data_IF_735208398306
#
_entry.id   IF_735208398306
#
_cell.length_a   1.000
_cell.length_b   1.000
_cell.length_c   1.000
_cell.angle_alpha   90.00
_cell.angle_beta   90.00
_cell.angle_gamma   90.00
#
_symmetry.space_group_name_H-M   'P 1'
#
loop_
_entity.id
_entity.type
_entity.pdbx_description
1 polymer ?
#
# COMPACT_ATOMS: atom_id res chain seq x y z
N UNK A 1 32.10 26.02 -31.51
CA UNK A 1 31.14 26.45 -30.06
C UNK A 1 31.10 25.16 -29.45
N UNK A 2 31.58 24.79 -28.34
CA UNK A 2 31.13 23.47 -28.33
C UNK A 2 30.71 24.05 -26.26
N UNK A 3 28.96 23.89 -26.62
CA UNK A 3 28.59 23.95 -25.26
C UNK A 3 28.79 22.83 -23.92
N UNK A 4 30.04 22.86 -23.48
CA UNK A 4 30.23 22.18 -22.30
C UNK A 4 28.82 21.72 -21.35
N UNK A 5 28.19 20.81 -21.45
CA UNK A 5 26.82 20.63 -20.40
C UNK A 5 27.91 20.16 -19.41
N UNK A 6 27.49 20.28 -18.00
CA UNK A 6 28.01 19.93 -16.90
C UNK A 6 27.00 18.85 -16.48
N UNK A 7 27.57 17.68 -16.94
CA UNK A 7 26.38 16.19 -16.36
C UNK A 7 25.76 16.56 -14.88
N UNK A 8 25.69 17.06 -14.01
CA UNK A 8 25.46 17.12 -13.41
C UNK A 8 23.75 18.06 -13.41
N UNK A 9 24.11 18.95 -14.41
CA UNK A 9 22.59 19.70 -15.02
C UNK A 9 21.78 19.20 -15.83
N UNK A 10 22.54 18.06 -16.59
CA UNK A 10 21.64 17.25 -17.40
C UNK A 10 20.55 16.16 -16.68
N UNK A 11 21.55 15.84 -15.34
CA UNK A 11 20.69 15.07 -14.20
C UNK A 11 19.47 15.69 -13.68
N UNK A 12 19.63 16.96 -13.39
CA UNK A 12 18.79 17.71 -12.66
C UNK A 12 17.35 18.17 -13.55
N UNK A 13 17.58 17.80 -14.77
CA UNK A 13 16.94 18.56 -15.78
C UNK A 13 15.95 17.02 -16.14
N UNK A 14 16.35 15.80 -16.35
CA UNK A 14 15.77 14.41 -16.30
C UNK A 14 15.10 14.36 -15.02
N UNK A 15 15.21 14.29 -13.60
CA UNK A 15 14.64 14.42 -12.85
C UNK A 15 13.22 15.31 -12.80
N UNK A 16 13.85 16.70 -12.89
CA UNK A 16 12.15 17.29 -13.12
C UNK A 16 11.38 17.14 -14.30
N UNK A 17 11.75 16.69 -15.30
CA UNK A 17 10.97 15.83 -15.99
C UNK A 17 10.32 14.77 -15.94
N UNK A 18 11.03 13.39 -15.18
CA UNK A 18 10.72 12.63 -14.48
C UNK A 18 9.49 12.53 -13.60
N UNK A 19 9.64 13.52 -12.72
CA UNK A 19 8.69 13.81 -11.37
C UNK A 19 7.43 14.70 -12.37
N UNK A 20 7.45 15.97 -13.37
CA UNK A 20 6.56 16.28 -13.92
C UNK A 20 5.98 15.47 -14.87
N UNK A 21 5.71 14.52 -15.47
CA UNK A 21 5.25 13.29 -16.14
C UNK A 21 5.24 12.23 -14.93
N UNK A 22 5.41 12.28 -14.09
CA UNK A 22 4.49 11.03 -12.82
C UNK A 22 5.47 9.90 -13.13
N UNK A 23 7.10 9.88 -13.47
CA UNK A 23 7.71 8.65 -13.31
C UNK A 23 8.61 8.16 -12.42
N UNK A 24 8.09 9.77 -11.24
CA UNK A 24 9.09 9.11 -9.96
C UNK A 24 7.20 9.09 -9.15
N UNK A 25 6.99 8.09 -8.69
CA UNK A 25 5.65 7.98 -7.59
C UNK A 25 5.98 9.10 -6.47
N UNK A 26 5.49 9.85 -6.42
CA UNK A 26 5.22 10.71 -5.19
C UNK A 26 4.72 9.79 -4.03
N UNK A 27 4.03 9.16 -4.22
CA UNK A 27 3.14 8.42 -3.24
C UNK A 27 3.31 6.35 -3.34
N UNK A 28 4.82 6.33 -3.38
CA UNK A 28 5.06 4.96 -3.28
C UNK A 28 4.76 4.15 -1.82
N UNK A 29 3.77 2.95 -2.19
CA UNK A 29 3.99 2.11 -0.93
C UNK A 29 4.21 1.45 -0.64
N UNK A 30 5.83 1.15 -1.92
CA UNK A 30 6.16 -0.16 -1.83
C UNK A 30 7.16 -0.09 0.12
N UNK A 31 7.26 -1.13 0.47
CA UNK A 31 8.08 -0.76 2.07
C UNK A 31 7.26 -0.22 3.02
N UNK A 32 6.39 0.54 2.74
CA UNK A 32 5.67 1.10 3.68
C UNK A 32 4.34 0.14 4.24
N UNK A 33 4.58 0.14 5.56
CA UNK A 33 3.79 -0.44 6.51
C UNK A 33 2.65 0.83 6.82
N UNK A 34 1.00 0.41 7.22
CA UNK A 34 0.30 0.93 7.63
C UNK A 34 -0.62 0.35 8.77
N UNK A 35 -1.52 0.57 9.55
CA UNK A 35 -2.42 -0.20 10.54
C UNK A 35 -3.44 -0.54 10.38
N UNK A 36 -4.46 -1.35 10.96
CA UNK A 36 -5.70 -1.77 10.06
C UNK A 36 -6.85 -0.72 10.08
N UNK A 37 -6.59 -0.03 10.87
CA UNK A 37 -7.61 1.41 10.45
C UNK A 37 -7.02 1.76 9.35
N UNK A 38 -6.40 2.17 8.87
CA UNK A 38 -5.60 2.69 7.81
C UNK A 38 -6.34 2.17 6.54
N UNK A 39 -5.69 0.68 6.34
CA UNK A 39 -6.46 -0.53 5.51
C UNK A 39 -7.49 -0.12 5.42
N UNK A 40 -8.24 -0.74 6.49
CA UNK A 40 -9.60 -0.41 6.27
C UNK A 40 -10.31 1.07 5.83
N UNK A 41 -9.62 1.92 6.47
CA UNK A 41 -10.36 3.55 5.49
C UNK A 41 -9.56 3.36 3.73
N UNK A 42 -8.74 2.93 3.59
CA UNK A 42 -8.11 3.09 1.83
C UNK A 42 -9.07 1.62 1.55
N UNK A 43 -8.44 1.03 1.90
CA UNK A 43 -9.29 -0.46 0.69
C UNK A 43 -10.63 -1.09 1.01
N UNK A 44 -11.26 -0.72 2.20
CA UNK A 44 -12.38 -1.55 2.92
C UNK A 44 -13.65 -1.01 2.86
N UNK A 45 -13.42 0.07 2.50
CA UNK A 45 -14.93 1.47 3.04
C UNK A 45 -15.89 0.67 2.72
N UNK A 46 -17.09 1.01 3.09
CA UNK A 46 -17.21 1.20 4.45
C UNK A 46 -17.04 0.74 5.91
N UNK A 47 -16.48 -0.16 5.65
CA UNK A 47 -15.97 -1.01 6.70
C UNK A 47 -15.03 -0.82 8.11
N UNK A 48 -15.35 -1.37 8.85
CA UNK A 48 -13.66 -0.81 9.73
C UNK A 48 -13.02 -2.32 10.10
N UNK A 49 -12.02 -1.64 11.16
CA UNK A 49 -10.91 -3.21 11.37
C UNK A 49 -11.43 -4.43 12.18
N UNK A 50 -12.50 -4.62 12.41
CA UNK A 50 -13.19 -5.59 13.18
C UNK A 50 -13.85 -6.77 11.74
N UNK A 51 -14.60 -5.66 10.83
CA UNK A 51 -15.40 -6.37 9.44
C UNK A 51 -13.45 -6.83 8.77
N UNK A 52 -12.70 -6.45 8.19
CA UNK A 52 -11.65 -6.56 7.58
C UNK A 52 -10.79 -7.13 8.52
N UNK A 53 -10.90 -7.93 9.56
CA UNK A 53 -10.04 -9.27 10.66
C UNK A 53 -11.28 -10.58 10.25
N UNK A 54 -12.31 -10.41 10.46
CA UNK A 54 -13.65 -11.24 9.95
C UNK A 54 -13.31 -11.98 8.61
N UNK A 55 -13.92 -10.83 7.71
CA UNK A 55 -13.86 -11.07 6.47
C UNK A 55 -12.43 -11.58 5.47
N UNK A 56 -11.42 -10.83 5.75
CA UNK A 56 -10.12 -10.66 4.77
C UNK A 56 -8.93 -11.17 5.51
N UNK A 57 -8.44 -10.97 7.02
CA UNK A 57 -7.34 -11.38 7.44
C UNK A 57 -6.99 -13.08 8.02
N UNK A 58 -8.58 -13.23 8.85
CA UNK A 58 -9.48 -14.51 9.47
C UNK A 58 -9.14 -15.70 8.07
N UNK A 59 -9.98 -15.50 7.25
CA UNK A 59 -10.46 -16.57 6.29
C UNK A 59 -9.36 -16.58 5.48
N UNK A 60 -8.69 -15.41 4.76
CA UNK A 60 -7.47 -15.56 3.70
C UNK A 60 -6.29 -15.50 4.36
N UNK A 61 -6.10 -15.84 5.54
CA UNK A 61 -4.21 -15.69 6.52
C UNK A 61 -3.28 -15.16 5.34
N UNK A 62 -3.57 -13.79 4.86
CA UNK A 62 -2.37 -13.27 3.87
C UNK A 62 -1.15 -13.13 4.57
N UNK A 63 -0.14 -13.41 3.61
CA UNK A 63 1.38 -13.23 3.80
C UNK A 63 1.69 -11.61 4.10
N UNK A 64 1.21 -10.95 3.76
CA UNK A 64 1.20 -9.13 3.95
C UNK A 64 0.64 -8.70 5.25
N UNK A 65 0.03 -9.69 6.44
CA UNK A 65 -0.26 -9.14 7.27
C UNK A 65 0.59 -9.84 8.72
N UNK A 66 1.63 -9.29 9.22
CA UNK A 66 1.98 -10.13 10.04
C UNK A 66 1.41 -9.83 11.48
N UNK A 67 1.34 -11.02 11.91
CA UNK A 67 0.84 -10.85 13.27
C UNK A 67 -0.62 -10.71 13.79
N UNK A 68 -1.40 -11.18 12.87
CA UNK A 68 -3.05 -11.59 12.38
C UNK A 68 -3.56 -11.42 13.81
N UNK A 69 -3.06 -12.58 14.68
CA UNK A 69 -3.77 -12.43 16.26
C UNK A 69 -2.60 -12.04 17.37
N UNK A 70 -3.07 -10.56 17.34
CA UNK A 70 -2.02 -9.48 18.39
C UNK A 70 -2.52 -9.79 19.43
N UNK A 71 -1.65 -10.60 20.69
CA UNK A 71 -1.50 -10.96 21.83
C UNK A 71 -1.90 -9.32 22.66
N UNK A 72 -2.14 -9.52 23.86
CA UNK A 72 -1.98 -8.47 24.67
C UNK A 72 -0.45 -7.39 24.64
N UNK A 73 -0.23 -6.32 23.79
CA UNK A 73 0.44 -5.27 23.56
C UNK A 73 1.15 -6.19 22.42
N UNK A 74 0.10 -6.78 21.73
CA UNK A 74 1.28 -7.24 20.18
C UNK A 74 0.35 -5.96 19.26
N UNK A 75 1.50 -5.55 18.26
CA UNK A 75 0.95 -4.58 16.97
C UNK A 75 0.69 -5.93 15.97
N UNK A 76 -0.40 -5.77 15.25
CA UNK A 76 -0.13 -6.17 13.93
C UNK A 76 0.03 -5.04 12.99
N UNK A 77 0.50 -5.16 11.80
CA UNK A 77 1.55 -4.85 10.80
C UNK A 77 1.01 -4.90 9.29
N UNK A 78 0.01 -3.82 8.53
CA UNK A 78 -0.37 -4.67 7.72
C UNK A 78 0.67 -3.73 6.16
N UNK A 79 1.45 -4.68 5.39
CA UNK A 79 2.62 -4.14 4.06
C UNK A 79 1.55 -3.64 3.11
N UNK A 80 1.48 -2.45 3.28
CA UNK A 80 0.51 -1.56 1.87
C UNK A 80 0.34 -1.99 0.47
N UNK A 81 1.57 -1.96 -0.23
CA UNK A 81 1.84 -2.41 -1.24
C UNK A 81 1.50 -4.00 -1.81
N UNK A 82 1.99 -5.09 -1.38
CA UNK A 82 0.81 -6.38 -1.33
C UNK A 82 -0.55 -6.94 -0.74
N UNK A 83 -0.53 -5.84 0.32
CA UNK A 83 -1.92 -6.11 0.63
C UNK A 83 -3.16 -4.97 -0.64
N UNK A 84 -2.81 -4.33 -1.15
CA UNK A 84 -3.24 -3.35 -2.10
C UNK A 84 -3.31 -4.22 -3.41
N UNK A 85 -2.54 -5.10 -3.95
CA UNK A 85 -1.92 -5.69 -4.86
C UNK A 85 -3.43 -6.92 -4.34
N UNK A 86 -3.24 -8.20 -3.39
CA UNK A 86 -3.87 -8.49 -2.96
C UNK A 86 -5.67 -8.51 -2.91
N UNK A 87 -6.04 -6.87 -2.69
CA UNK A 87 -7.17 -6.48 -2.62
C UNK A 87 -7.57 -6.16 -3.96
N UNK A 88 -6.86 -6.11 -5.21
CA UNK A 88 -7.52 -5.84 -6.76
C UNK A 88 -7.96 -7.02 -7.09
N UNK A 89 -7.03 -8.38 -7.00
CA UNK A 89 -7.56 -9.75 -7.34
C UNK A 89 -8.37 -10.09 -6.56
N UNK A 90 -8.86 -10.37 -5.15
CA UNK A 90 -9.35 -11.07 -4.63
C UNK A 90 -10.76 -10.33 -4.06
N UNK A 91 -10.51 -9.05 -5.03
CA UNK A 91 -11.72 -8.27 -4.74
C UNK A 91 -13.41 -8.32 -4.83
N UNK A 92 -13.74 -9.65 -5.67
CA UNK A 92 -14.64 -10.25 -5.78
C UNK A 92 -14.90 -11.40 -5.13
N UNK A 93 -13.89 -12.12 -4.39
CA UNK A 93 -14.18 -13.28 -3.51
C UNK A 93 -14.64 -12.61 -2.17
N UNK A 94 -14.72 -11.40 -2.08
CA UNK A 94 -14.78 -11.32 -0.67
C UNK A 94 -16.38 -10.33 -0.77
N UNK A 95 -17.07 -11.36 0.67
CA UNK A 95 -18.37 -11.01 0.63
C UNK A 95 -18.68 -9.29 1.15
N UNK A 96 -18.79 -8.54 0.64
CA UNK A 96 -18.87 -7.19 1.23
C UNK A 96 -20.33 -6.50 1.93
N UNK A 97 -21.36 -7.57 1.56
CA UNK A 97 -22.07 -7.37 2.71
C UNK A 97 -22.11 -8.42 4.18
N UNK A 98 -21.42 -8.62 4.52
CA UNK A 98 -21.26 -9.65 5.19
C UNK A 98 -21.63 -8.53 6.57
N UNK A 99 -22.49 -8.73 7.58
CA UNK A 99 -22.94 -8.23 8.93
C UNK A 99 -22.06 -8.86 9.94
#
# INVERSE_FOLDING_TARGET
>A
MQLAIEDSSLEQVVDLIMKKRGYVPENQIVGRTISIDEFAKKYAKPHGSAWVKRNILYPFKPDWCSNIHPGRGGKMTIFEYPAAVWMNEHRKEIDWNAK
#
